data_IF_981089890321
#
_entry.id   IF_981089890321
#
_cell.length_a   1.000
_cell.length_b   1.000
_cell.length_c   1.000
_cell.angle_alpha   90.00
_cell.angle_beta   90.00
_cell.angle_gamma   90.00
#
_symmetry.space_group_name_H-M   'P 1'
#
loop_
_entity.id
_entity.type
_entity.pdbx_description
1 polymer ?
#
# COMPACT_ATOMS: atom_id res chain seq x y z
N UNK A 1 -8.25 5.41 -2.76
CA UNK A 1 -7.11 4.41 -2.08
C UNK A 1 -7.87 3.85 -0.88
N UNK A 2 -9.18 4.56 -0.43
CA UNK A 2 -9.46 3.76 1.09
C UNK A 2 -10.35 2.62 0.50
N UNK A 3 -11.16 2.23 -0.87
CA UNK A 3 -12.12 1.74 -1.32
C UNK A 3 -10.91 1.06 -2.42
N UNK A 4 -10.35 0.45 -2.76
CA UNK A 4 -9.87 0.15 -4.36
C UNK A 4 -10.82 -0.64 -5.23
N UNK A 5 -11.50 -0.40 -6.33
CA UNK A 5 -12.25 -1.23 -6.91
C UNK A 5 -13.88 -0.59 -7.10
N UNK A 6 -13.93 0.78 -6.66
CA UNK A 6 -15.30 1.54 -6.55
C UNK A 6 -14.82 2.93 -6.77
N UNK A 7 -14.48 3.53 -7.37
CA UNK A 7 -13.90 4.90 -8.03
C UNK A 7 -14.74 5.00 -9.43
N UNK A 8 -15.17 4.30 -10.20
CA UNK A 8 -16.09 4.08 -11.27
C UNK A 8 -16.66 2.89 -11.57
N UNK A 9 -17.89 3.13 -11.91
CA UNK A 9 -19.18 1.99 -12.84
C UNK A 9 -19.93 2.40 -13.97
N UNK A 10 -19.49 2.75 -15.11
CA UNK A 10 -19.92 3.46 -15.86
C UNK A 10 -19.73 2.67 -17.52
N UNK A 11 -21.16 2.97 -18.43
CA UNK A 11 -21.30 1.61 -19.15
C UNK A 11 -20.04 1.73 -20.67
N UNK A 12 -19.84 2.94 -20.60
CA UNK A 12 -18.16 3.22 -21.36
C UNK A 12 -17.28 2.91 -20.71
N UNK A 13 -16.67 2.77 -19.98
CA UNK A 13 -15.26 2.69 -19.05
C UNK A 13 -15.18 1.47 -18.76
N UNK A 14 -16.52 0.64 -18.20
CA UNK A 14 -16.37 -0.21 -17.29
C UNK A 14 -16.50 -0.18 -15.88
N UNK A 15 -16.30 -0.77 -14.98
CA UNK A 15 -15.75 -0.71 -13.90
C UNK A 15 -14.27 -0.92 -12.89
N UNK A 16 -13.77 -0.10 -11.75
CA UNK A 16 -12.65 -0.11 -11.70
C UNK A 16 -12.15 -1.28 -11.11
N UNK A 17 -11.53 -1.85 -11.87
CA UNK A 17 -10.54 -3.00 -11.50
C UNK A 17 -9.85 -3.47 -10.40
N UNK A 18 -9.83 -2.13 -9.79
CA UNK A 18 -8.36 -2.45 -8.55
C UNK A 18 -8.76 -3.20 -7.51
N UNK A 19 -8.48 -4.75 -6.94
CA UNK A 19 -7.94 -4.59 -5.97
C UNK A 19 -7.80 -4.24 -4.50
N UNK A 20 -8.42 -4.64 -3.25
CA UNK A 20 -7.96 -3.97 -2.01
C UNK A 20 -7.16 -4.88 -1.15
N UNK A 21 -6.84 -5.80 -1.47
CA UNK A 21 -6.34 -7.08 -0.72
C UNK A 21 -5.67 -8.31 -1.48
N UNK A 22 -4.59 -8.62 -0.97
CA UNK A 22 -3.80 -9.74 -1.82
C UNK A 22 -4.24 -11.00 -1.92
N UNK A 23 -5.26 -11.40 -1.08
CA UNK A 23 -6.23 -12.41 -1.93
C UNK A 23 -6.70 -12.39 -3.66
N UNK A 24 -7.28 -10.99 -3.93
CA UNK A 24 -7.52 -10.65 -5.19
C UNK A 24 -6.80 -10.35 -5.90
N UNK A 25 -5.27 -10.67 -5.64
CA UNK A 25 -4.43 -9.73 -6.02
C UNK A 25 -4.78 -10.23 -8.00
N UNK A 26 -5.06 -10.02 -9.31
CA UNK A 26 -4.84 -9.96 -10.48
C UNK A 26 -3.05 -10.63 -10.80
N UNK A 27 -2.80 -11.73 -11.47
CA UNK A 27 -2.05 -12.18 -11.76
C UNK A 27 -2.39 -12.05 -13.48
N UNK A 28 -1.45 -11.27 -14.25
CA UNK A 28 -1.58 -11.33 -15.44
C UNK A 28 -0.56 -10.88 -16.70
N UNK A 29 -0.53 -10.69 -17.56
CA UNK A 29 0.92 -10.62 -18.80
C UNK A 29 0.36 -9.10 -19.51
N UNK A 30 -0.93 -8.85 -19.20
CA UNK A 30 -1.27 -7.63 -19.46
C UNK A 30 -0.94 -6.19 -18.45
N UNK A 31 -1.11 -4.86 -18.76
CA UNK A 31 -0.65 -3.83 -17.86
C UNK A 31 0.76 -4.01 -17.24
N UNK A 32 1.67 -4.40 -17.85
CA UNK A 32 3.32 -4.61 -17.52
C UNK A 32 2.66 -5.48 -16.34
N UNK A 33 2.19 -6.46 -16.32
CA UNK A 33 2.05 -7.53 -15.08
C UNK A 33 0.75 -6.63 -14.08
N UNK A 34 0.28 -5.91 -14.46
CA UNK A 34 -0.75 -5.50 -13.14
C UNK A 34 -0.89 -4.11 -12.57
N UNK A 35 0.57 -3.44 -13.45
CA UNK A 35 0.64 -2.23 -12.37
C UNK A 35 -0.15 -1.47 -11.91
N UNK A 36 -1.10 -0.76 -12.67
CA UNK A 36 -2.27 -0.38 -12.14
C UNK A 36 -3.41 -1.00 -11.53
N UNK A 37 -3.64 -1.82 -12.23
CA UNK A 37 -4.84 -2.87 -11.67
C UNK A 37 -4.10 -3.22 -9.76
N UNK A 38 -3.01 -3.71 -9.48
CA UNK A 38 -2.87 -4.33 -8.40
C UNK A 38 -2.45 -3.04 -7.33
N UNK A 39 -2.17 -1.68 -7.51
CA UNK A 39 -1.98 -0.71 -7.12
C UNK A 39 -3.10 0.00 -6.13
N UNK A 40 -3.78 -0.69 -6.02
CA UNK A 40 -5.19 -0.52 -4.94
C UNK A 40 -4.64 -1.14 -3.96
N UNK A 41 -3.42 -1.89 -3.86
CA UNK A 41 -3.27 -2.88 -2.30
C UNK A 41 -2.77 -2.32 -1.35
N UNK A 42 -1.19 -1.44 -2.22
CA UNK A 42 -0.68 -0.70 -1.40
C UNK A 42 -0.93 0.77 -1.58
N UNK A 43 -1.75 0.87 -2.20
CA UNK A 43 -2.92 2.50 -1.72
C UNK A 43 -3.75 2.16 -0.43
N UNK A 44 -4.66 1.33 -0.36
CA UNK A 44 -5.64 1.08 0.58
C UNK A 44 -4.42 0.68 2.36
N UNK A 45 -3.20 -0.26 1.88
CA UNK A 45 -2.10 0.25 3.07
C UNK A 45 -1.62 0.94 3.07
N UNK A 46 -1.69 2.47 2.54
CA UNK A 46 -1.11 3.53 3.44
C UNK A 46 -2.11 4.28 3.79
N UNK A 47 -3.36 4.35 3.30
CA UNK A 47 -4.81 5.00 3.60
C UNK A 47 -4.96 4.56 4.98
N UNK A 48 -4.91 3.20 5.04
CA UNK A 48 -5.00 2.59 6.83
C UNK A 48 -4.51 2.62 7.48
N UNK A 49 -2.36 2.63 7.65
CA UNK A 49 -1.43 3.55 8.29
C UNK A 49 -1.86 4.99 8.76
N UNK A 50 -2.57 5.93 7.50
CA UNK A 50 -2.17 7.40 7.87
C UNK A 50 -3.52 7.37 8.52
N UNK A 51 -5.10 6.99 8.07
CA UNK A 51 -5.84 6.71 9.41
C UNK A 51 -5.80 6.15 10.69
N UNK A 52 -4.93 5.33 11.09
CA UNK A 52 -4.91 5.15 12.50
C UNK A 52 -3.92 5.80 13.33
N UNK A 53 -2.98 6.31 12.55
CA UNK A 53 -2.18 7.23 12.76
C UNK A 53 -2.41 8.77 12.91
N UNK A 54 -3.54 9.13 12.67
CA UNK A 54 -4.27 10.34 12.51
C UNK A 54 -3.40 11.65 11.94
N UNK A 55 -3.90 12.78 12.22
CA UNK A 55 -3.28 13.85 12.26
C UNK A 55 -3.34 14.39 10.44
N UNK A 56 -2.24 14.92 10.25
CA UNK A 56 -1.45 15.45 8.94
C UNK A 56 -0.72 14.23 7.91
N UNK A 57 -1.59 13.24 7.18
CA UNK A 57 -1.05 12.69 6.72
C UNK A 57 0.61 12.27 6.32
N UNK A 58 1.09 13.64 6.23
CA UNK A 58 2.42 14.17 5.31
C UNK A 58 3.10 14.05 6.56
N UNK A 59 2.95 14.42 7.36
CA UNK A 59 3.83 14.30 8.49
C UNK A 59 4.47 13.53 9.45
N UNK A 60 3.47 12.11 9.75
CA UNK A 60 4.19 10.44 10.03
C UNK A 60 3.68 9.42 8.86
N UNK A 61 3.11 9.35 8.46
CA UNK A 61 2.60 8.37 7.58
C UNK A 61 3.23 8.41 5.97
N UNK A 62 3.32 9.88 5.30
CA UNK A 62 3.89 10.01 4.33
C UNK A 62 5.79 10.47 4.63
N UNK A 63 5.70 10.43 6.00
CA UNK A 63 7.61 10.71 5.77
C UNK A 63 8.03 8.89 6.03
N UNK A 64 7.05 8.35 6.99
CA UNK A 64 7.78 6.72 6.96
C UNK A 64 7.49 6.33 5.04
N UNK A 65 7.17 6.27 4.65
CA UNK A 65 6.75 5.88 2.86
C UNK A 65 7.86 6.78 2.28
N UNK A 66 8.05 7.79 2.14
CA UNK A 66 9.59 8.95 1.27
C UNK A 66 10.30 8.37 2.25
N UNK A 67 10.86 7.93 3.62
CA UNK A 67 12.09 7.60 4.00
C UNK A 67 12.50 6.44 3.36
N UNK A 68 11.32 5.62 3.64
CA UNK A 68 11.08 3.86 3.08
C UNK A 68 12.04 4.01 1.60
N UNK A 69 11.24 5.40 0.39
CA UNK A 69 11.80 5.06 -0.83
C UNK A 69 13.01 5.60 -0.81
N UNK A 70 14.10 6.01 -0.15
CA UNK A 70 15.37 6.84 0.04
C UNK A 70 16.01 5.45 0.68
N UNK A 71 15.73 3.89 0.74
CA UNK A 71 16.45 3.41 1.02
C UNK A 71 17.89 2.54 0.23
N UNK A 72 18.67 2.19 0.00
CA UNK A 72 19.53 1.23 -0.97
C UNK A 72 19.01 -0.06 -1.03
N UNK A 73 18.39 -0.39 0.54
CA UNK A 73 17.52 -1.65 0.32
C UNK A 73 16.22 -2.12 -0.56
N UNK A 74 15.63 -0.98 -0.87
CA UNK A 74 14.56 -1.03 -2.14
C UNK A 74 15.02 -0.91 -3.16
N UNK A 75 15.30 -2.17 -3.44
CA UNK A 75 16.15 -2.17 -4.72
C UNK A 75 15.03 -2.02 -6.05
N UNK A 76 15.08 -1.85 -7.21
CA UNK A 76 14.12 -1.97 -8.93
C UNK A 76 13.46 -3.09 -9.05
N UNK A 77 13.39 -4.61 -8.01
CA UNK A 77 12.75 -5.28 -7.94
C UNK A 77 12.07 -5.82 -6.81
N UNK A 78 11.78 -4.61 -6.07
CA UNK A 78 11.20 -4.64 -4.80
C UNK A 78 9.45 -5.00 -4.80
N UNK A 79 9.19 -6.17 -4.53
CA UNK A 79 7.79 -6.66 -4.05
C UNK A 79 7.48 -6.11 -2.69
N UNK A 80 6.14 -6.23 -2.53
CA UNK A 80 5.38 -5.72 -1.31
C UNK A 80 5.42 -6.23 -0.17
N UNK A 81 5.74 -7.08 -0.46
CA UNK A 81 6.45 -7.48 1.18
C UNK A 81 7.88 -7.04 1.43
N UNK A 82 8.62 -7.14 0.81
CA UNK A 82 9.84 -5.81 0.79
C UNK A 82 9.79 -4.75 1.01
N UNK A 83 9.21 -4.04 0.64
CA UNK A 83 8.32 -2.87 0.68
C UNK A 83 7.65 -2.85 2.13
N UNK A 84 6.28 -3.59 2.54
CA UNK A 84 6.36 -3.58 3.99
C UNK A 84 6.79 -3.98 5.07
N UNK A 85 7.77 -4.77 4.61
CA UNK A 85 8.73 -4.77 5.95
C UNK A 85 9.56 -3.41 6.24
N UNK A 86 10.34 -3.09 5.12
CA UNK A 86 11.12 -2.03 5.16
C UNK A 86 10.51 -0.70 5.75
N UNK A 87 9.12 -0.27 5.32
CA UNK A 87 7.90 0.43 6.16
C UNK A 87 8.14 0.49 7.49
N UNK A 88 8.10 -0.98 7.99
CA UNK A 88 7.47 -1.22 9.30
C UNK A 88 8.64 -1.15 10.00
N UNK A 89 10.43 -1.22 9.53
CA UNK A 89 11.07 -1.00 10.00
C UNK A 89 11.49 0.68 10.23
N UNK A 90 11.26 1.46 9.46
CA UNK A 90 11.32 3.24 9.32
C UNK A 90 10.19 4.02 10.45
N UNK A 91 8.57 2.42 10.10
CA UNK A 91 8.28 3.48 11.93
C UNK A 91 8.38 2.75 12.60
N UNK A 92 9.54 2.29 12.99
CA UNK A 92 9.80 1.93 14.71
C UNK A 92 10.88 3.65 14.91
N UNK A 93 11.02 4.18 14.18
CA UNK A 93 11.48 4.85 14.94
C UNK A 93 10.62 6.43 15.34
N UNK A 94 9.25 6.37 14.74
CA UNK A 94 8.40 7.03 15.13
C UNK A 94 7.31 6.28 16.36
N UNK A 95 7.83 5.35 17.48
CA UNK A 95 7.27 4.73 18.26
C UNK A 95 5.92 3.51 17.95
N UNK A 96 4.90 4.30 18.38
CA UNK A 96 3.39 3.43 18.19
C UNK A 96 3.33 3.80 16.73
N UNK A 97 3.98 4.42 15.83
CA UNK A 97 3.23 4.17 13.79
C UNK A 97 3.57 2.86 13.75
N UNK A 98 4.85 2.25 14.60
CA UNK A 98 5.09 0.85 13.55
C UNK A 98 3.98 -0.20 13.95
N UNK A 99 3.19 -0.16 14.60
CA UNK A 99 2.23 -1.43 15.03
C UNK A 99 1.40 -0.77 14.01
N UNK A 100 0.58 0.53 13.42
CA UNK A 100 -0.46 0.94 12.71
C UNK A 100 0.36 0.41 12.03
N UNK A 101 1.45 1.07 11.07
CA UNK A 101 2.02 0.57 9.54
C UNK A 101 1.98 -1.12 9.52
N UNK A 102 2.43 -1.90 10.27
CA UNK A 102 2.41 -3.23 10.56
C UNK A 102 1.36 -4.26 10.31
N UNK A 103 -0.12 -3.14 11.01
CA UNK A 103 -1.43 -3.74 11.00
C UNK A 103 -2.13 -3.04 9.64
N UNK A 104 -1.95 -2.01 8.72
CA UNK A 104 -2.17 -1.93 7.64
C UNK A 104 -1.95 -2.84 6.23
N UNK A 105 -1.09 -3.41 6.46
CA UNK A 105 0.09 -4.20 5.86
C UNK A 105 -1.09 -5.50 5.49
N UNK A 106 -0.91 -6.57 6.85
CA UNK A 106 -1.62 -7.45 7.46
C UNK A 106 -3.16 -7.29 7.18
N UNK A 107 -4.02 -6.21 7.09
CA UNK A 107 -5.26 -6.02 6.83
C UNK A 107 -5.28 -6.15 5.01
N UNK A 108 -4.54 -5.89 4.22
CA UNK A 108 -4.57 -5.84 3.08
C UNK A 108 -4.01 -7.48 2.57
N UNK A 109 -3.40 -8.08 3.66
CA UNK A 109 -2.93 -9.58 3.52
C UNK A 109 -1.97 -9.23 3.21
N UNK A 110 -0.83 -8.85 2.55
CA UNK A 110 1.22 -8.39 2.45
C UNK A 110 1.68 -8.98 3.40
N UNK A 111 1.14 -8.95 4.47
CA UNK A 111 2.29 -9.20 5.87
C UNK A 111 1.26 -10.56 6.28
N UNK A 112 1.61 -11.21 7.13
CA UNK A 112 1.14 -12.45 8.15
C UNK A 112 1.62 -12.04 9.71
#
# INVERSE_FOLDING_TARGET
>A
MAQPGSAYDDPLLGRDPQPGHMRDFVQTGEDNGGVHINSGIPNRAFHLAATALGGHAWEVAGRIWYDTLRLPALTPQADFALFARLSVEQAGRHGAAQAAVRQAWTDVGVLT
#
